data_IF_116058340666
#
_entry.id   IF_116058340666
#
_cell.length_a   1.000
_cell.length_b   1.000
_cell.length_c   1.000
_cell.angle_alpha   90.00
_cell.angle_beta   90.00
_cell.angle_gamma   90.00
#
_symmetry.space_group_name_H-M   'P 1'
#
loop_
_entity.id
_entity.type
_entity.pdbx_description
1 polymer ?
#
# COMPACT_ATOMS: atom_id res chain seq x y z
N UNK A 1 41.08 -0.60 -47.30
CA UNK A 1 41.06 -0.71 -45.66
C UNK A 1 39.99 0.23 -45.42
N UNK A 2 39.42 1.43 -45.86
CA UNK A 2 38.38 1.93 -45.09
C UNK A 2 36.51 1.12 -44.85
N UNK A 3 36.36 0.48 -46.17
CA UNK A 3 35.21 -0.33 -45.59
C UNK A 3 35.34 -1.66 -45.28
N UNK A 4 36.93 -2.60 -44.68
CA UNK A 4 36.23 -3.32 -43.57
C UNK A 4 36.36 -2.61 -42.39
N UNK A 5 36.40 -1.70 -41.92
CA UNK A 5 36.64 -1.07 -41.10
C UNK A 5 35.10 -0.81 -40.65
N UNK A 6 34.39 0.10 -41.56
CA UNK A 6 32.80 0.18 -42.00
C UNK A 6 32.63 -0.72 -41.60
N UNK A 7 32.55 -2.06 -42.24
CA UNK A 7 31.60 -3.26 -41.56
C UNK A 7 31.65 -3.87 -40.58
N UNK A 8 32.98 -3.69 -40.09
CA UNK A 8 33.20 -4.42 -38.25
C UNK A 8 32.77 -3.41 -37.46
N UNK A 9 32.34 -1.71 -37.97
CA UNK A 9 31.38 -1.29 -36.94
C UNK A 9 30.09 -1.52 -37.10
N UNK A 10 29.24 -2.06 -38.34
CA UNK A 10 28.13 -1.93 -38.39
C UNK A 10 27.93 -3.21 -37.34
N UNK A 11 28.66 -4.36 -37.98
CA UNK A 11 28.35 -5.77 -37.21
C UNK A 11 28.62 -5.55 -35.55
N UNK A 12 29.57 -4.76 -34.85
CA UNK A 12 29.62 -4.48 -33.39
C UNK A 12 27.77 -4.05 -33.34
N UNK A 13 27.76 -3.00 -33.81
CA UNK A 13 26.42 -2.16 -33.50
C UNK A 13 25.61 -3.24 -33.42
N UNK A 14 25.66 -4.30 -34.32
CA UNK A 14 24.01 -5.37 -34.61
C UNK A 14 24.36 -6.18 -33.29
N UNK A 15 25.38 -6.56 -33.12
CA UNK A 15 25.81 -7.24 -32.28
C UNK A 15 25.32 -6.98 -30.96
N UNK A 16 25.03 -5.59 -30.36
CA UNK A 16 24.93 -4.74 -29.31
C UNK A 16 23.60 -4.48 -29.28
N UNK A 17 22.85 -4.39 -30.33
CA UNK A 17 21.69 -3.91 -30.60
C UNK A 17 20.55 -5.70 -29.71
N UNK A 18 21.60 -6.50 -30.62
CA UNK A 18 20.65 -7.82 -30.34
C UNK A 18 20.53 -8.58 -28.71
N UNK A 19 22.07 -8.25 -28.31
CA UNK A 19 22.31 -8.46 -26.81
C UNK A 19 21.13 -7.53 -25.96
N UNK A 20 20.75 -6.05 -25.86
CA UNK A 20 19.71 -5.58 -25.13
C UNK A 20 18.86 -5.27 -25.40
N UNK A 21 18.47 -6.76 -26.35
CA UNK A 21 16.77 -7.10 -26.25
C UNK A 21 16.65 -8.35 -25.16
N UNK A 22 18.10 -9.40 -24.92
CA UNK A 22 18.00 -10.37 -24.05
C UNK A 22 18.34 -9.99 -22.50
N UNK A 23 18.29 -8.80 -22.27
CA UNK A 23 18.92 -8.44 -20.50
C UNK A 23 17.55 -8.36 -19.87
N UNK A 24 16.56 -7.97 -20.24
CA UNK A 24 14.78 -7.83 -19.69
C UNK A 24 14.41 -9.15 -19.58
N UNK A 25 15.17 -9.95 -17.69
CA UNK A 25 14.51 -10.99 -17.49
C UNK A 25 12.97 -10.81 -17.28
N UNK A 26 12.26 -11.68 -17.97
CA UNK A 26 10.44 -11.21 -17.68
C UNK A 26 10.17 -11.52 -16.48
N UNK A 27 10.81 -11.84 -15.49
CA UNK A 27 10.76 -12.55 -14.03
C UNK A 27 10.45 -11.29 -13.35
N UNK A 28 10.43 -10.11 -13.44
CA UNK A 28 10.03 -8.77 -12.81
C UNK A 28 8.82 -8.60 -13.30
N UNK A 29 8.48 -8.81 -14.31
CA UNK A 29 7.57 -7.65 -15.05
C UNK A 29 6.02 -8.64 -14.38
N UNK A 30 5.74 -10.10 -13.77
CA UNK A 30 4.51 -10.84 -13.58
C UNK A 30 4.30 -10.63 -12.32
N UNK A 31 4.84 -10.03 -10.91
CA UNK A 31 4.39 -9.82 -10.15
C UNK A 31 3.79 -9.23 -9.22
N UNK A 32 3.22 -7.41 -10.33
CA UNK A 32 1.91 -7.02 -10.17
C UNK A 32 1.25 -6.62 -11.28
N UNK A 33 -0.28 -7.79 -10.43
CA UNK A 33 -1.57 -7.66 -10.69
C UNK A 33 -1.52 -6.10 -11.04
N UNK A 34 -2.08 -5.36 -11.92
CA UNK A 34 -2.34 -3.53 -12.16
C UNK A 34 -3.52 -3.83 -11.09
N UNK A 35 -3.42 -3.33 -9.59
CA UNK A 35 -4.58 -3.05 -9.50
C UNK A 35 -5.02 -1.89 -9.06
N UNK A 36 -6.06 -1.59 -10.56
CA UNK A 36 -6.63 -0.80 -10.28
C UNK A 36 -6.20 0.65 -9.32
N UNK A 37 -5.56 1.63 -9.77
CA UNK A 37 -4.74 2.64 -8.51
C UNK A 37 -6.39 3.18 -7.79
N UNK A 38 -6.66 3.94 -8.59
CA UNK A 38 -8.27 4.26 -7.99
C UNK A 38 -9.50 3.78 -8.68
N UNK A 39 -10.41 3.60 -7.93
CA UNK A 39 -11.24 2.88 -8.30
C UNK A 39 -12.46 3.51 -7.35
N UNK A 40 -13.09 4.53 -8.43
CA UNK A 40 -14.43 5.28 -7.40
C UNK A 40 -15.85 4.88 -7.68
N UNK A 41 -16.81 5.37 -6.90
CA UNK A 41 -17.78 4.60 -6.63
C UNK A 41 -18.79 5.12 -8.00
N UNK A 42 -18.18 6.03 -8.74
CA UNK A 42 -19.48 6.35 -9.35
C UNK A 42 -20.12 7.41 -8.63
N UNK A 43 -21.80 7.26 -9.19
CA UNK A 43 -23.12 7.93 -9.12
C UNK A 43 -23.82 6.86 -7.67
N UNK A 44 -22.89 5.95 -7.66
CA UNK A 44 -23.53 5.25 -6.28
C UNK A 44 -22.96 5.25 -5.24
N UNK A 45 -22.43 6.89 -4.81
CA UNK A 45 -21.27 6.50 -3.23
C UNK A 45 -22.51 6.68 -2.09
N UNK A 46 -23.26 6.65 -2.24
CA UNK A 46 -24.31 6.78 -1.20
C UNK A 46 -24.69 5.12 -0.94
N UNK A 47 -24.71 4.38 -1.65
CA UNK A 47 -24.61 3.10 -1.83
C UNK A 47 -23.51 1.98 -0.90
N UNK A 48 -22.30 2.95 -1.07
CA UNK A 48 -21.11 2.35 -0.32
C UNK A 48 -21.78 1.63 1.47
N UNK A 49 -21.47 0.77 1.94
CA UNK A 49 -22.06 -0.03 3.08
C UNK A 49 -21.04 1.10 4.31
N UNK A 50 -20.40 1.31 4.35
CA UNK A 50 -18.67 1.88 4.73
C UNK A 50 -18.97 3.41 4.33
N UNK A 51 -19.57 4.06 3.91
CA UNK A 51 -19.57 5.10 3.28
C UNK A 51 -18.52 5.26 2.53
N UNK A 52 -18.28 7.08 2.38
CA UNK A 52 -17.43 7.02 0.96
C UNK A 52 -16.84 8.35 1.28
N UNK A 53 -15.30 8.57 0.62
CA UNK A 53 -14.32 9.13 0.50
C UNK A 53 -13.97 9.77 -0.35
N UNK A 54 -13.16 10.89 -0.76
CA UNK A 54 -12.33 11.55 -1.38
C UNK A 54 -11.00 10.82 -1.34
N UNK A 55 -10.66 10.52 -2.54
CA UNK A 55 -8.94 9.36 -2.58
C UNK A 55 -8.28 10.80 -3.12
N UNK A 56 -7.06 10.59 -1.73
CA UNK A 56 -5.95 11.39 -1.22
C UNK A 56 -5.23 11.61 -2.73
N UNK A 57 -5.20 10.25 -3.24
CA UNK A 57 -4.55 10.23 -4.66
C UNK A 57 -5.04 10.64 -6.09
N UNK A 58 -6.50 10.06 -6.03
CA UNK A 58 -6.72 10.33 -7.51
C UNK A 58 -8.03 11.97 -7.47
N UNK A 59 -8.05 12.18 -5.96
CA UNK A 59 -9.41 12.87 -5.64
C UNK A 59 -10.42 12.67 -6.36
N UNK A 60 -10.86 11.91 -6.66
CA UNK A 60 -12.05 10.92 -7.04
C UNK A 60 -12.67 10.53 -5.48
N UNK A 61 -14.20 10.53 -5.37
CA UNK A 61 -15.31 9.49 -4.56
C UNK A 61 -14.78 8.28 -4.98
N UNK A 62 -14.72 7.59 -3.64
CA UNK A 62 -14.29 5.94 -3.38
C UNK A 62 -14.93 5.09 -2.26
N UNK A 63 -15.48 4.37 -2.30
CA UNK A 63 -15.89 3.77 -1.24
C UNK A 63 -14.87 3.50 0.03
N UNK A 64 -15.15 3.49 1.04
CA UNK A 64 -14.58 3.46 2.43
C UNK A 64 -14.51 1.78 2.70
N UNK A 65 -13.46 1.18 3.38
CA UNK A 65 -13.11 -0.34 3.59
C UNK A 65 -13.54 -0.43 4.68
N UNK A 66 -14.40 -1.86 4.84
CA UNK A 66 -15.34 -2.72 6.01
C UNK A 66 -13.61 -2.98 6.97
N UNK A 67 -14.30 -3.56 8.40
CA UNK A 67 -13.58 -4.36 8.83
C UNK A 67 -12.82 -5.37 8.27
N UNK A 68 -11.57 -5.70 8.25
CA UNK A 68 -11.06 -6.48 7.94
C UNK A 68 -10.36 -6.55 6.70
N UNK A 69 -11.02 -5.66 5.72
CA UNK A 69 -10.35 -5.21 4.50
C UNK A 69 -9.38 -4.82 4.13
N UNK A 70 -8.53 -4.80 3.21
CA UNK A 70 -7.01 -4.05 3.24
C UNK A 70 -7.40 -2.70 2.82
N UNK A 71 -6.32 -2.08 3.65
CA UNK A 71 -6.60 0.00 3.39
C UNK A 71 -4.96 -0.48 3.52
N UNK A 72 -4.90 1.61 3.51
CA UNK A 72 -3.87 1.76 4.00
C UNK A 72 -2.97 1.89 2.68
N UNK A 73 -1.57 1.92 2.56
CA UNK A 73 -0.62 1.76 1.38
C UNK A 73 -0.08 3.16 0.93
N UNK A 74 0.82 3.79 0.30
CA UNK A 74 0.99 5.26 -0.51
C UNK A 74 0.38 5.88 -0.46
N UNK A 75 -0.22 6.86 -0.31
CA UNK A 75 -1.29 7.80 -0.58
C UNK A 75 -2.56 7.29 -0.46
N UNK A 76 -2.72 6.49 0.77
CA UNK A 76 -4.10 5.36 1.09
C UNK A 76 -4.45 4.67 -0.51
N UNK A 77 -3.58 4.08 -1.29
CA UNK A 77 -3.72 3.37 -2.80
C UNK A 77 -4.03 2.42 -2.33
N UNK A 78 -4.40 2.08 -1.70
CA UNK A 78 -5.46 0.77 -0.90
C UNK A 78 -6.88 0.80 -0.48
N UNK A 79 -7.10 1.85 -0.18
CA UNK A 79 -8.10 2.43 0.53
C UNK A 79 -8.54 3.06 1.79
N UNK A 80 -9.13 3.70 2.30
CA UNK A 80 -9.04 4.45 3.47
C UNK A 80 -10.58 3.44 4.52
N UNK A 81 -10.56 3.33 5.61
CA UNK A 81 -11.23 2.42 6.59
C UNK A 81 -12.60 3.78 6.77
N UNK A 82 -13.70 2.86 7.16
CA UNK A 82 -14.99 3.03 7.47
C UNK A 82 -14.98 4.08 8.68
N UNK A 83 -15.90 4.67 9.45
CA UNK A 83 -15.63 4.90 10.81
C UNK A 83 -15.81 4.34 11.44
N UNK A 84 -15.65 4.70 12.67
CA UNK A 84 -15.00 3.78 13.64
C UNK A 84 -13.67 2.98 13.41
N UNK A 85 -13.27 2.41 12.67
CA UNK A 85 -11.94 1.68 11.67
C UNK A 85 -10.90 2.45 12.05
N UNK A 86 -9.71 2.12 12.22
CA UNK A 86 -8.22 2.51 12.09
C UNK A 86 -7.82 1.05 10.88
N UNK A 87 -6.61 1.27 10.15
CA UNK A 87 -6.22 1.29 9.13
C UNK A 87 -4.64 0.52 9.87
N UNK A 88 -4.65 -1.07 10.51
CA UNK A 88 -3.56 -1.97 10.95
C UNK A 88 -2.97 -2.77 10.37
N UNK A 89 -1.97 -2.91 10.00
CA UNK A 89 -1.19 -4.19 9.30
C UNK A 89 -2.04 -3.79 8.22
N UNK A 90 -1.85 -2.73 7.03
CA UNK A 90 -3.17 -2.86 5.87
C UNK A 90 -3.99 -3.23 6.01
N UNK A 91 -5.00 -3.27 7.51
CA UNK A 91 -6.04 -4.11 7.46
C UNK A 91 -7.07 -3.03 8.69
N UNK A 92 -8.53 -2.81 8.27
CA UNK A 92 -9.24 -1.81 9.19
C UNK A 92 -9.42 -2.75 10.31
N UNK A 93 -9.19 -2.14 11.28
CA UNK A 93 -9.39 -2.94 12.52
C UNK A 93 -10.41 -1.93 13.95
N UNK A 94 -10.77 -2.54 14.80
CA UNK A 94 -12.04 -2.13 15.39
C UNK A 94 -13.38 -2.39 15.05
N UNK A 95 -14.57 -1.67 14.98
CA UNK A 95 -15.36 -1.68 14.92
C UNK A 95 -16.54 -0.95 13.88
N UNK A 96 -17.20 -1.55 12.89
CA UNK A 96 -17.42 -0.40 12.22
C UNK A 96 -18.61 0.46 12.59
N UNK A 97 -18.91 1.61 12.75
CA UNK A 97 -20.11 2.37 13.46
C UNK A 97 -21.37 1.84 12.32
N UNK A 98 -21.29 1.88 10.97
CA UNK A 98 -22.49 1.34 10.47
C UNK A 98 -23.09 0.10 10.53
N UNK A 99 -22.45 -0.94 10.68
CA UNK A 99 -23.58 -2.45 10.94
C UNK A 99 -22.99 -2.90 12.06
N UNK A 100 -21.82 -2.21 13.04
CA UNK A 100 -21.25 -2.64 14.38
C UNK A 100 -20.66 -3.97 14.15
N UNK A 101 -19.90 -3.99 12.97
CA UNK A 101 -19.03 -5.60 12.70
C UNK A 101 -17.78 -4.97 13.02
N UNK A 102 -17.15 -5.91 14.12
CA UNK A 102 -15.47 -6.00 14.37
C UNK A 102 -15.19 -7.04 13.90
N UNK A 103 -13.00 -6.17 13.85
CA UNK A 103 -12.38 -7.09 13.28
C UNK A 103 -10.88 -6.81 14.01
N UNK A 104 -10.19 -8.02 14.53
CA UNK A 104 -9.34 -7.74 15.25
C UNK A 104 -8.42 -8.23 14.85
N UNK A 105 -7.05 -7.82 14.36
CA UNK A 105 -6.14 -7.80 13.70
C UNK A 105 -5.13 -8.44 15.05
N UNK A 106 -4.59 -9.24 14.80
CA UNK A 106 -3.06 -10.63 15.92
C UNK A 106 -1.82 -9.36 15.53
N UNK A 107 -1.73 -8.20 15.03
CA UNK A 107 -0.71 -7.82 14.46
C UNK A 107 0.19 -7.12 15.66
N UNK A 108 1.10 -8.24 15.86
CA UNK A 108 1.95 -7.06 17.07
C UNK A 108 1.86 -5.58 16.69
N UNK A 109 1.81 -4.49 17.82
CA UNK A 109 1.68 -3.38 17.71
C UNK A 109 2.69 -2.83 16.89
N UNK A 110 2.48 -2.21 15.58
CA UNK A 110 4.02 -1.16 15.15
C UNK A 110 3.89 -0.44 16.08
N UNK A 111 4.88 -1.05 16.34
CA UNK A 111 6.59 -0.17 17.29
C UNK A 111 6.59 1.13 16.52
N UNK A 112 5.72 2.26 16.89
CA UNK A 112 6.37 3.56 15.64
C UNK A 112 7.09 3.77 15.79
N UNK A 113 7.71 3.47 14.77
CA UNK A 113 9.65 4.53 14.32
C UNK A 113 9.66 5.64 14.84
N UNK A 114 8.59 6.27 15.69
CA UNK A 114 8.61 7.34 16.93
C UNK A 114 9.54 6.92 17.79
N UNK A 115 8.95 5.78 18.42
CA UNK A 115 9.70 5.56 19.69
C UNK A 115 11.13 5.21 19.87
N UNK A 116 11.69 5.34 18.63
CA UNK A 116 12.93 5.45 18.54
C UNK A 116 13.59 6.79 19.20
N UNK A 117 12.76 8.11 18.94
CA UNK A 117 12.78 9.24 19.16
C UNK A 117 13.06 9.72 20.65
N UNK A 118 12.38 9.05 21.67
CA UNK A 118 12.26 9.28 23.31
C UNK A 118 13.36 8.52 24.05
N UNK A 119 14.03 8.89 24.37
CA UNK A 119 15.20 7.97 25.40
C UNK A 119 14.41 8.05 26.47
N UNK A 120 14.63 6.40 26.61
CA UNK A 120 14.17 6.15 27.87
C UNK A 120 14.48 6.56 29.30
N UNK A 121 13.07 7.44 29.97
CA UNK A 121 13.56 8.13 31.21
C UNK A 121 12.12 7.59 32.22
N UNK A 122 11.50 6.63 31.93
CA UNK A 122 10.20 6.25 32.46
C UNK A 122 10.47 4.77 33.01
N UNK A 123 11.82 4.15 32.88
CA UNK A 123 11.53 2.70 33.76
C UNK A 123 11.64 2.95 35.42
N UNK A 124 10.91 3.24 36.06
CA UNK A 124 10.36 3.76 37.75
C UNK A 124 9.33 4.39 38.09
N UNK A 125 8.84 3.52 37.15
CA UNK A 125 6.46 3.56 38.11
C UNK A 125 6.38 2.24 38.20
N UNK A 126 6.32 2.01 39.84
CA UNK A 126 5.42 0.68 40.47
C UNK A 126 4.31 0.36 39.68
N UNK A 127 3.79 -0.05 38.90
CA UNK A 127 2.13 -0.26 38.95
C UNK A 127 1.56 -1.00 40.29
N UNK A 128 1.10 -0.54 40.70
CA UNK A 128 0.91 -1.17 42.16
C UNK A 128 -0.70 -0.06 41.69
N UNK A 129 -2.22 -1.34 42.14
CA UNK A 129 -3.48 -1.23 42.03
C UNK A 129 -3.79 -0.59 40.93
N UNK A 130 -5.21 -0.52 40.85
CA UNK A 130 -6.78 -1.16 41.50
C UNK A 130 -7.01 -2.18 40.66
N UNK A 131 -8.02 -2.79 40.95
CA UNK A 131 -9.05 -3.64 41.09
C UNK A 131 -9.52 -3.12 41.68
N UNK A 132 -11.16 -2.62 40.90
CA UNK A 132 -12.84 -2.41 41.37
C UNK A 132 -13.66 -3.31 40.71
#
# INVERSE_FOLDING_TARGET
>A
MLTFQLTYMIVLLAVVFLIDKCHAHPAIAQRHEPRPLCVGCGDKCEQCEFGYTTSTLCGILECRRGPGQICGGPSDSWGVCGDGLICSCNRCTGCSVDNLTCFANTCLPHQSLETRSYPDIFDNFPVDRFAK
#
